data_IF_966341967272
#
_entry.id   IF_966341967272
#
_cell.length_a   1.000
_cell.length_b   1.000
_cell.length_c   1.000
_cell.angle_alpha   90.00
_cell.angle_beta   90.00
_cell.angle_gamma   90.00
#
_symmetry.space_group_name_H-M   'P 1'
#
loop_
_entity.id
_entity.type
_entity.pdbx_description
1 polymer ?
#
# COMPACT_ATOMS: atom_id res chain seq x y z
N UNK A 1 -11.60 29.78 -7.89
CA UNK A 1 -10.47 30.06 -7.54
C UNK A 1 -10.43 30.33 -6.15
N UNK A 2 -10.06 28.73 -5.22
CA UNK A 2 -9.70 28.97 -3.87
C UNK A 2 -8.22 29.69 -3.44
N UNK A 3 -8.08 30.72 -2.84
CA UNK A 3 -6.81 32.01 -2.60
C UNK A 3 -6.01 31.05 -2.53
N UNK A 4 -4.43 31.05 -2.98
CA UNK A 4 -3.18 31.14 -2.50
C UNK A 4 -3.04 31.17 -1.40
N UNK A 5 -3.46 30.85 -0.36
CA UNK A 5 -3.18 30.53 1.15
C UNK A 5 -2.11 30.01 1.85
N UNK A 6 -1.29 31.22 2.33
CA UNK A 6 0.26 30.52 2.92
C UNK A 6 -0.02 30.31 4.12
N UNK A 7 0.71 29.06 4.45
CA UNK A 7 0.68 28.34 5.84
C UNK A 7 2.11 28.21 6.85
N UNK A 8 1.95 28.66 7.63
CA UNK A 8 2.83 29.35 8.20
C UNK A 8 3.14 28.19 10.06
N UNK A 9 4.69 27.79 9.72
CA UNK A 9 4.93 27.23 10.31
C UNK A 9 4.63 25.77 10.32
N UNK A 10 5.32 24.40 10.68
CA UNK A 10 5.50 23.13 10.50
C UNK A 10 4.07 22.49 10.86
N UNK A 11 3.63 22.92 11.84
CA UNK A 11 2.31 22.74 12.37
C UNK A 11 1.23 22.85 11.43
N UNK A 12 1.11 24.00 10.95
CA UNK A 12 0.13 24.20 10.09
C UNK A 12 0.18 23.47 8.47
N UNK A 13 1.10 23.53 8.37
CA UNK A 13 2.03 22.64 7.08
C UNK A 13 1.11 21.40 7.07
N UNK A 14 1.96 20.52 8.44
CA UNK A 14 1.69 19.02 8.70
C UNK A 14 -0.16 18.86 8.98
N UNK A 15 -0.77 19.54 9.61
CA UNK A 15 -2.56 19.68 9.28
C UNK A 15 -3.04 19.84 8.09
N UNK A 16 -2.28 20.41 7.01
CA UNK A 16 -2.76 20.08 5.85
C UNK A 16 -2.08 19.09 4.91
N UNK A 17 -1.05 18.43 5.33
CA UNK A 17 -0.85 17.24 4.92
C UNK A 17 -1.54 16.03 5.77
N UNK A 18 -2.34 16.09 6.52
CA UNK A 18 -2.77 14.96 7.56
C UNK A 18 -1.74 14.50 7.82
N UNK A 19 -0.96 14.86 8.63
CA UNK A 19 0.55 14.50 9.34
C UNK A 19 1.17 14.91 10.60
N UNK A 20 2.27 14.65 11.03
CA UNK A 20 2.53 15.52 12.38
C UNK A 20 3.67 16.16 11.51
N UNK A 21 3.78 17.00 12.28
CA UNK A 21 5.17 18.33 12.13
C UNK A 21 5.97 17.98 11.50
N UNK A 22 6.63 16.41 12.42
CA UNK A 22 8.16 15.71 12.35
C UNK A 22 8.12 15.02 11.20
N UNK A 23 6.99 14.21 10.86
CA UNK A 23 6.56 13.98 9.16
C UNK A 23 6.94 15.15 8.06
N UNK A 24 6.17 16.20 7.92
CA UNK A 24 6.48 17.34 6.94
C UNK A 24 8.05 17.51 7.13
N UNK A 25 8.45 17.84 8.12
CA UNK A 25 10.07 18.37 8.12
C UNK A 25 10.87 17.08 7.83
N UNK A 26 10.65 15.67 7.71
CA UNK A 26 11.30 14.94 6.98
C UNK A 26 10.96 15.01 5.49
N UNK A 27 9.99 14.93 5.04
CA UNK A 27 9.24 15.29 3.76
C UNK A 27 10.53 17.07 3.24
N UNK A 28 10.52 17.80 3.81
CA UNK A 28 11.59 18.60 3.60
C UNK A 28 13.18 18.54 3.21
N UNK A 29 13.69 17.73 4.14
CA UNK A 29 15.17 17.13 4.54
C UNK A 29 15.16 15.98 3.01
N UNK A 30 14.64 15.11 2.76
CA UNK A 30 14.33 13.94 2.52
C UNK A 30 14.04 13.71 0.86
N UNK A 31 12.88 14.32 1.03
CA UNK A 31 11.62 14.35 -0.19
C UNK A 31 11.93 15.74 -0.80
N UNK A 32 12.73 16.94 -0.09
CA UNK A 32 12.74 18.06 -1.27
C UNK A 32 11.03 18.90 -1.31
N UNK A 33 10.62 18.66 -0.45
CA UNK A 33 9.16 19.22 -0.18
C UNK A 33 9.32 20.81 -0.07
N UNK A 34 8.48 21.56 -1.16
CA UNK A 34 8.23 23.18 -1.59
C UNK A 34 8.14 23.56 -0.48
N UNK A 35 9.29 24.30 0.99
CA UNK A 35 8.93 25.50 1.51
C UNK A 35 9.62 26.78 1.28
N UNK A 36 9.64 27.85 2.19
CA UNK A 36 10.16 29.21 2.21
C UNK A 36 10.79 29.19 3.55
N UNK A 37 11.68 29.64 4.09
CA UNK A 37 11.52 30.56 5.49
C UNK A 37 11.28 32.06 5.47
N UNK A 38 11.08 32.48 6.20
CA UNK A 38 10.35 34.23 6.55
C UNK A 38 11.74 34.35 6.86
N UNK A 39 12.00 35.93 7.28
CA UNK A 39 13.48 36.16 7.91
C UNK A 39 13.75 35.67 9.29
N UNK A 40 12.62 35.68 9.91
CA UNK A 40 13.22 34.98 11.23
C UNK A 40 13.15 33.64 11.42
N UNK A 41 13.43 32.83 10.32
CA UNK A 41 13.01 31.06 10.26
C UNK A 41 12.73 30.83 10.23
N UNK A 42 11.28 31.05 10.24
CA UNK A 42 9.62 30.23 10.29
C UNK A 42 9.60 29.47 8.75
N UNK A 43 9.16 28.17 8.83
CA UNK A 43 8.82 27.76 7.17
C UNK A 43 7.44 28.33 7.02
N UNK A 44 7.24 28.80 5.75
CA UNK A 44 5.87 29.03 5.22
C UNK A 44 6.00 28.22 3.93
N UNK A 45 4.52 27.66 3.47
CA UNK A 45 4.53 26.70 2.18
C UNK A 45 2.83 27.27 1.63
N UNK A 46 2.80 27.25 0.29
CA UNK A 46 1.75 28.06 -0.13
C UNK A 46 1.00 26.34 -0.72
N UNK A 47 -0.14 26.85 -0.23
CA UNK A 47 -1.35 25.13 -0.46
C UNK A 47 -0.68 24.25 -1.67
N UNK A 48 -1.28 25.38 -3.34
CA UNK A 48 -0.93 25.03 -4.75
C UNK A 48 0.68 24.36 -4.65
N UNK A 49 1.32 24.85 -3.85
CA UNK A 49 3.06 23.98 -4.02
C UNK A 49 2.62 22.43 -3.34
N UNK A 50 1.93 22.39 -1.98
CA UNK A 50 2.24 21.49 -1.79
C UNK A 50 1.01 20.54 -2.44
N UNK A 51 0.46 20.52 -3.07
CA UNK A 51 -0.61 19.79 -3.69
C UNK A 51 0.23 19.59 -5.04
N UNK A 52 0.78 20.17 -5.92
CA UNK A 52 1.73 19.85 -6.77
C UNK A 52 2.81 18.71 -6.21
N UNK A 53 3.56 19.12 -4.68
CA UNK A 53 3.91 17.79 -3.97
C UNK A 53 3.63 16.59 -3.83
N UNK A 54 2.43 16.90 -3.19
CA UNK A 54 1.08 15.68 -3.34
C UNK A 54 0.99 14.68 -4.46
N UNK A 55 0.66 15.26 -5.67
CA UNK A 55 0.35 14.70 -6.98
C UNK A 55 1.61 13.84 -7.30
N UNK A 56 3.24 14.79 -6.87
CA UNK A 56 4.13 14.09 -7.51
C UNK A 56 4.61 13.16 -6.95
N UNK A 57 4.25 12.82 -5.36
CA UNK A 57 5.05 12.02 -4.91
C UNK A 57 3.61 10.84 -4.86
N UNK A 58 2.71 10.46 -5.37
CA UNK A 58 1.66 9.61 -5.45
C UNK A 58 1.84 9.22 -6.75
N UNK A 59 2.23 9.90 -7.76
CA UNK A 59 2.79 9.20 -9.36
C UNK A 59 4.15 8.29 -9.11
N UNK A 60 4.81 8.58 -8.19
CA UNK A 60 6.12 8.11 -7.90
C UNK A 60 5.80 6.83 -7.10
N UNK A 61 4.50 6.75 -6.51
CA UNK A 61 4.20 5.84 -5.43
C UNK A 61 3.26 5.00 -6.53
N UNK A 62 2.25 5.07 -7.51
CA UNK A 62 1.94 4.61 -8.34
C UNK A 62 2.96 3.86 -9.66
N UNK A 63 3.63 4.62 -9.64
CA UNK A 63 4.88 4.04 -10.95
C UNK A 63 5.60 3.22 -10.15
N UNK A 64 6.05 3.05 -8.96
CA UNK A 64 7.20 2.05 -7.99
C UNK A 64 6.15 0.83 -7.74
N UNK A 65 5.15 1.11 -7.08
CA UNK A 65 4.22 0.17 -6.52
C UNK A 65 3.36 -0.72 -7.65
N UNK A 66 4.86 -1.99 -7.90
CA UNK A 66 4.45 -3.50 -8.25
C UNK A 66 3.20 -3.73 -7.50
N UNK A 67 1.81 -3.41 -7.59
CA UNK A 67 0.60 -4.28 -6.93
C UNK A 67 0.77 -5.90 -7.38
N UNK A 68 1.72 -6.58 -6.67
CA UNK A 68 2.34 -7.90 -7.07
C UNK A 68 -0.02 -8.26 -6.85
N UNK A 69 -0.23 -8.80 -8.52
CA UNK A 69 -1.51 -9.11 -8.74
C UNK A 69 -1.57 -10.53 -8.41
N UNK A 70 -1.78 -11.26 -7.28
CA UNK A 70 -1.95 -12.43 -6.25
C UNK A 70 -3.01 -13.01 -6.80
N UNK A 71 -4.41 -12.32 -7.90
CA UNK A 71 -5.57 -12.92 -7.99
C UNK A 71 -5.05 -14.33 -8.81
N UNK A 72 -4.66 -14.44 -9.67
CA UNK A 72 -4.46 -15.27 -10.43
C UNK A 72 -3.27 -16.38 -9.89
N UNK A 73 -2.61 -16.35 -9.23
CA UNK A 73 -1.58 -16.69 -8.62
C UNK A 73 -2.55 -17.74 -7.44
N UNK A 74 -3.06 -16.90 -6.85
CA UNK A 74 -4.59 -17.93 -5.77
C UNK A 74 -5.26 -18.12 -6.27
N UNK A 75 -5.81 -18.00 -7.32
CA UNK A 75 -6.95 -18.72 -8.04
C UNK A 75 -6.69 -20.07 -8.55
N UNK A 76 -5.84 -19.94 -9.56
CA UNK A 76 -5.04 -21.67 -9.79
C UNK A 76 -3.98 -22.51 -8.21
N UNK A 77 -3.49 -21.50 -7.24
CA UNK A 77 -3.21 -22.93 -5.73
C UNK A 77 -4.37 -23.42 -5.81
N UNK A 78 -5.91 -22.79 -5.60
CA UNK A 78 -7.15 -23.32 -5.25
C UNK A 78 -7.75 -24.45 -6.26
N UNK A 79 -7.85 -24.39 -7.40
CA UNK A 79 -7.68 -25.46 -8.23
C UNK A 79 -6.95 -26.82 -8.14
N UNK A 80 -5.86 -26.61 -8.01
CA UNK A 80 -5.00 -27.35 -7.45
C UNK A 80 -4.90 -28.36 -6.60
N UNK A 81 -5.48 -27.41 -5.55
CA UNK A 81 -5.84 -28.31 -3.57
C UNK A 81 -7.05 -28.93 -3.88
N UNK A 82 -7.85 -28.57 -4.46
CA UNK A 82 -9.45 -28.51 -5.15
C UNK A 82 -9.11 -30.37 -5.52
N UNK A 83 -8.42 -30.16 -6.45
CA UNK A 83 -8.08 -31.62 -7.28
C UNK A 83 -7.70 -32.36 -6.84
N UNK A 84 -6.37 -32.20 -6.20
CA UNK A 84 -5.69 -33.26 -4.70
C UNK A 84 -6.61 -33.31 -3.84
N UNK A 85 -7.65 -32.47 -3.24
CA UNK A 85 -8.23 -33.18 -2.23
C UNK A 85 -9.67 -34.63 -2.99
N UNK A 86 -9.54 -34.18 -3.89
CA UNK A 86 -10.56 -34.84 -4.87
C UNK A 86 -9.87 -36.07 -5.10
N UNK A 87 -8.54 -36.50 -5.57
CA UNK A 87 -8.01 -37.52 -5.61
C UNK A 87 -7.58 -38.24 -4.46
N UNK A 88 -6.96 -37.48 -3.49
CA UNK A 88 -7.35 -38.43 -1.96
C UNK A 88 -8.43 -39.14 -1.22
N UNK A 89 -9.82 -38.35 -1.84
CA UNK A 89 -10.79 -38.49 -1.70
C UNK A 89 -10.87 -40.07 -1.75
N UNK A 90 -11.00 -39.78 -3.57
CA UNK A 90 -11.28 -41.47 -4.01
C UNK A 90 -10.61 -42.46 -3.78
N UNK A 91 -9.01 -41.99 -3.85
CA UNK A 91 -8.18 -43.27 -3.34
C UNK A 91 -8.78 -44.13 -1.89
N UNK A 92 -9.03 -43.13 -0.67
CA UNK A 92 -10.02 -43.73 0.40
C UNK A 92 -10.93 -44.26 -0.03
N UNK A 93 -11.87 -43.80 -0.48
CA UNK A 93 -13.39 -44.93 -0.91
C UNK A 93 -13.12 -45.99 -1.55
N UNK A 94 -11.79 -46.08 -2.75
CA UNK A 94 -11.51 -47.46 -3.11
C UNK A 94 -10.59 -48.51 -2.31
N UNK A 95 -10.38 -47.75 -1.16
CA UNK A 95 -9.55 -48.65 -0.34
C UNK A 95 -10.88 -49.31 0.81
N UNK A 96 -11.60 -48.38 0.99
CA UNK A 96 -12.93 -48.51 1.69
C UNK A 96 -13.90 -49.87 1.41
N UNK A 97 -13.94 -49.82 0.03
CA UNK A 97 -14.72 -50.90 -0.87
C UNK A 97 -13.43 -52.60 -1.00
N UNK A 98 -12.13 -51.87 -0.88
CA UNK A 98 -11.57 -53.53 -0.53
C UNK A 98 -11.92 -54.23 0.32
N UNK A 99 -12.53 -55.16 0.38
CA UNK A 99 -13.31 -56.51 0.98
C UNK A 99 -11.82 -56.92 1.95
N UNK A 100 -11.93 -56.66 3.53
CA UNK A 100 -11.00 -57.30 4.25
C UNK A 100 -10.64 -58.88 3.72
N UNK A 101 -9.43 -59.51 3.11
CA UNK A 101 -8.88 -60.33 2.98
C UNK A 101 -9.30 -61.48 4.58
N UNK A 102 -10.07 -62.12 4.36
CA UNK A 102 -10.55 -63.51 5.61
C UNK A 102 -9.44 -64.41 5.67
N UNK A 103 -8.55 -64.54 6.26
CA UNK A 103 -7.82 -65.61 6.26
C UNK A 103 -8.48 -66.40 6.89
N UNK A 104 -9.69 -67.28 6.64
CA UNK A 104 -10.12 -68.39 6.59
C UNK A 104 -9.93 -69.55 5.98
#
# INVERSE_FOLDING_TARGET
METDQWLTGWRAIGKYFGKSARTVQRYARDDGMPFFCDPSGRPMAMKSHLDAHILKMNQYNYNTKNWPDKGIGKALGYENEKAQQKKDLNERLILAQKPTRSRF
#
